data_IF_546305308903
#
_entry.id   IF_546305308903
#
_cell.length_a   1.000
_cell.length_b   1.000
_cell.length_c   1.000
_cell.angle_alpha   90.00
_cell.angle_beta   90.00
_cell.angle_gamma   90.00
#
_symmetry.space_group_name_H-M   'P 1'
#
loop_
_entity.id
_entity.type
_entity.pdbx_description
1 polymer ?
#
# COMPACT_ATOMS: atom_id res chain seq x y z
N UNK A 1 -1.91 -8.69 -40.10
CA UNK A 1 -3.00 -8.69 -38.57
C UNK A 1 -2.24 -10.10 -37.83
N UNK A 2 -1.89 -9.83 -36.75
CA UNK A 2 -2.11 -8.44 -36.17
C UNK A 2 -2.77 -8.40 -34.85
N UNK A 3 -2.57 -8.37 -33.34
CA UNK A 3 -3.47 -8.61 -32.24
C UNK A 3 -3.45 -9.74 -31.46
N UNK A 4 -2.76 -10.24 -30.41
CA UNK A 4 -2.00 -9.33 -29.26
C UNK A 4 -1.70 -10.27 -28.51
N UNK A 5 -0.51 -10.48 -28.45
CA UNK A 5 0.24 -11.01 -27.06
C UNK A 5 0.32 -10.38 -26.19
N UNK A 6 -0.50 -10.59 -25.61
CA UNK A 6 -0.13 -9.77 -23.96
C UNK A 6 0.74 -10.05 -23.45
N UNK A 7 1.91 -9.48 -23.15
CA UNK A 7 3.19 -9.22 -22.81
C UNK A 7 3.21 -9.96 -21.26
N UNK A 8 3.19 -11.77 -20.65
CA UNK A 8 3.11 -11.64 -19.74
C UNK A 8 4.56 -12.08 -18.62
N UNK A 9 5.28 -10.80 -19.27
CA UNK A 9 6.66 -11.38 -18.70
C UNK A 9 6.44 -10.01 -18.69
N UNK A 10 5.77 -9.57 -17.75
CA UNK A 10 5.74 -7.88 -16.40
C UNK A 10 5.66 -8.75 -15.51
N UNK A 11 5.07 -9.71 -15.01
CA UNK A 11 5.06 -10.04 -13.85
C UNK A 11 6.38 -10.63 -13.44
N UNK A 12 7.48 -10.05 -13.26
CA UNK A 12 8.61 -10.68 -12.84
C UNK A 12 7.95 -11.40 -11.58
N UNK A 13 8.97 -12.71 -11.62
CA UNK A 13 8.33 -13.37 -10.34
C UNK A 13 8.88 -12.59 -8.86
N UNK A 14 7.94 -12.37 -8.28
CA UNK A 14 8.06 -11.89 -7.21
C UNK A 14 8.52 -12.65 -5.90
N UNK A 15 9.83 -12.89 -6.28
CA UNK A 15 10.92 -13.92 -5.87
C UNK A 15 11.07 -13.09 -3.79
N UNK A 16 9.47 -13.53 -3.26
CA UNK A 16 9.23 -12.70 -1.79
C UNK A 16 8.93 -11.54 -1.25
N UNK A 17 7.89 -11.31 -2.18
CA UNK A 17 6.97 -9.94 -1.66
C UNK A 17 6.86 -9.51 -0.13
N UNK A 18 7.84 -9.11 0.45
CA UNK A 18 7.10 -8.53 1.77
C UNK A 18 6.62 -7.31 1.61
N UNK A 19 5.63 -7.31 2.28
CA UNK A 19 4.27 -6.02 2.69
C UNK A 19 4.19 -5.33 4.12
N UNK A 20 3.66 -4.15 3.74
CA UNK A 20 3.59 -3.48 5.49
C UNK A 20 2.04 -3.28 5.28
N UNK A 21 1.03 -3.47 5.40
CA UNK A 21 -0.78 -3.36 5.32
C UNK A 21 -0.41 -2.17 6.62
N UNK A 22 -1.04 -1.25 6.06
CA UNK A 22 -2.06 -0.49 7.13
C UNK A 22 -3.27 0.23 6.85
N UNK A 23 -4.19 -0.72 7.82
CA UNK A 23 -5.70 -0.10 7.75
C UNK A 23 -6.03 -0.98 9.09
N UNK A 24 -7.31 -0.71 9.27
CA UNK A 24 -8.47 -1.30 10.57
C UNK A 24 -7.70 -2.48 10.41
N UNK A 25 -7.83 -3.67 11.74
CA UNK A 25 -7.28 -4.66 11.13
C UNK A 25 -8.81 -5.52 11.09
N UNK A 26 -9.72 -5.39 10.81
CA UNK A 26 -11.01 -5.96 10.39
C UNK A 26 -11.01 -6.21 8.93
N UNK A 27 -10.03 -5.14 8.11
CA UNK A 27 -10.59 -5.06 7.15
C UNK A 27 -9.12 -5.20 6.51
N UNK A 28 -8.25 -5.31 6.66
CA UNK A 28 -6.96 -5.98 6.34
C UNK A 28 -6.87 -8.19 5.39
N UNK A 29 -7.94 -8.18 5.78
CA UNK A 29 -8.07 -9.54 5.33
C UNK A 29 -7.78 -9.68 3.94
N UNK A 30 -8.31 -9.23 3.12
CA UNK A 30 -8.56 -9.22 1.75
C UNK A 30 -7.10 -8.82 1.06
N UNK A 31 -6.35 -7.98 1.79
CA UNK A 31 -4.93 -7.29 1.29
C UNK A 31 -4.11 -8.67 1.77
N UNK A 32 -4.24 -9.13 2.99
CA UNK A 32 -3.17 -10.68 3.36
C UNK A 32 -3.20 -12.17 2.89
N UNK A 33 -4.74 -11.98 2.36
CA UNK A 33 -5.11 -13.22 1.43
C UNK A 33 -4.36 -12.80 0.19
N UNK A 34 -4.19 -11.40 -0.34
CA UNK A 34 -3.49 -11.60 -1.89
C UNK A 34 -2.43 -11.45 -1.56
N UNK A 35 -1.66 -11.31 -0.59
CA UNK A 35 0.00 -11.39 -0.80
C UNK A 35 0.52 -12.93 -0.40
N UNK A 36 -0.39 -13.50 0.06
CA UNK A 36 -0.20 -14.75 0.69
C UNK A 36 -0.04 -15.46 -0.76
N UNK A 37 -1.58 -15.37 -1.46
CA UNK A 37 -2.02 -15.51 -3.15
C UNK A 37 -0.45 -15.80 -4.01
N UNK A 38 0.23 -14.89 -3.89
CA UNK A 38 1.32 -14.79 -4.80
C UNK A 38 3.04 -15.09 -4.20
N UNK A 39 2.44 -16.15 -2.83
CA UNK A 39 3.69 -16.25 -2.27
C UNK A 39 4.62 -15.39 -1.35
N UNK A 40 4.14 -14.03 -1.39
CA UNK A 40 4.27 -12.82 -0.50
C UNK A 40 4.08 -13.31 1.38
N UNK A 41 5.02 -12.23 2.00
CA UNK A 41 4.67 -12.07 3.48
C UNK A 41 4.66 -10.72 3.87
N UNK A 42 3.59 -10.92 4.54
CA UNK A 42 2.87 -9.29 5.31
C UNK A 42 3.43 -9.19 6.71
N UNK A 43 4.75 -8.59 6.65
CA UNK A 43 6.09 -8.20 7.41
C UNK A 43 5.25 -7.15 8.65
N UNK A 44 4.32 -6.33 8.52
CA UNK A 44 3.47 -6.11 9.41
C UNK A 44 2.61 -5.41 8.77
N UNK A 45 1.55 -5.00 10.07
CA UNK A 45 0.08 -4.79 10.33
C UNK A 45 -0.24 -3.49 11.01
N UNK A 46 -0.67 -2.42 10.70
CA UNK A 46 -0.40 -1.35 11.38
C UNK A 46 -1.45 -1.08 11.63
N UNK A 47 -2.42 -0.36 12.49
CA UNK A 47 -3.52 0.39 12.80
C UNK A 47 -3.22 2.02 12.44
N UNK A 48 -4.25 3.15 12.04
CA UNK A 48 -4.05 4.10 11.41
C UNK A 48 -3.55 4.36 12.72
N UNK A 49 -3.76 4.94 14.15
CA UNK A 49 -3.02 5.84 15.71
C UNK A 49 -1.87 5.39 15.82
N UNK A 50 -1.69 4.07 15.05
CA UNK A 50 0.19 3.21 15.71
C UNK A 50 0.96 3.76 14.49
N UNK A 51 0.83 3.78 13.20
CA UNK A 51 1.11 3.84 12.26
C UNK A 51 2.31 4.81 12.36
N UNK A 52 2.16 5.85 12.81
CA UNK A 52 2.83 7.25 12.36
C UNK A 52 4.14 6.38 13.38
N UNK A 53 4.06 6.31 14.69
CA UNK A 53 5.40 5.60 15.48
C UNK A 53 6.08 4.49 15.09
N UNK A 54 5.14 3.26 14.32
CA UNK A 54 6.28 2.06 13.95
C UNK A 54 6.60 2.56 12.73
N UNK A 55 6.02 3.61 11.83
CA UNK A 55 7.18 4.25 10.49
C UNK A 55 8.00 4.89 11.07
N UNK A 56 8.33 5.50 11.76
CA UNK A 56 9.57 6.56 12.55
C UNK A 56 10.37 5.48 13.08
N UNK A 57 9.83 4.48 13.86
CA UNK A 57 10.84 3.56 14.62
C UNK A 57 11.50 2.61 13.71
N UNK A 58 11.52 2.37 12.10
CA UNK A 58 12.08 1.72 11.58
C UNK A 58 11.27 0.26 11.42
N UNK A 59 10.31 0.10 11.19
CA UNK A 59 10.03 -1.25 10.89
C UNK A 59 10.73 -2.02 9.14
N UNK A 60 10.39 -3.61 9.96
CA UNK A 60 10.92 -4.56 9.09
C UNK A 60 11.14 -3.71 7.47
N UNK A 61 12.26 -4.15 6.94
CA UNK A 61 12.29 -4.32 5.00
C UNK A 61 10.92 -4.45 4.67
N UNK A 62 10.25 -4.06 4.31
CA UNK A 62 9.10 -3.96 2.81
C UNK A 62 9.51 -3.93 1.76
N UNK A 63 8.99 -4.49 1.03
CA UNK A 63 9.04 -3.93 -0.57
C UNK A 63 8.18 -3.34 -1.17
N UNK A 64 6.82 -3.46 -0.44
CA UNK A 64 5.76 -2.61 -0.58
C UNK A 64 4.35 -1.97 0.59
N UNK A 65 3.97 -1.53 0.54
CA UNK A 65 3.52 -0.63 1.14
C UNK A 65 1.66 -0.83 0.66
N UNK A 66 0.90 -1.41 1.70
CA UNK A 66 -0.70 -1.41 1.24
C UNK A 66 -1.73 -0.74 2.02
N UNK A 67 -2.14 0.07 1.78
CA UNK A 67 -3.33 1.14 2.51
C UNK A 67 -4.73 0.92 2.18
N UNK A 68 -5.04 0.53 3.60
CA UNK A 68 -6.95 0.27 3.46
C UNK A 68 -7.16 1.47 4.17
N UNK A 69 -7.70 2.50 2.92
CA UNK A 69 -7.99 3.70 3.27
C UNK A 69 -9.94 4.00 3.39
N UNK A 70 -10.52 2.25 2.87
CA UNK A 70 -12.07 2.56 2.38
C UNK A 70 -12.34 2.92 4.52
N UNK A 71 -13.38 3.79 4.44
CA UNK A 71 -14.12 3.68 5.48
C UNK A 71 -13.21 4.50 6.49
N UNK A 72 -12.34 4.86 6.39
CA UNK A 72 -11.67 5.68 7.37
C UNK A 72 -11.92 7.03 7.23
N UNK A 73 -11.63 7.76 8.73
CA UNK A 73 -11.93 9.38 8.24
C UNK A 73 -11.37 9.60 7.75
N UNK A 74 -11.79 11.11 6.86
CA UNK A 74 -10.95 11.92 5.91
C UNK A 74 -9.81 12.51 6.33
N UNK A 75 -9.90 13.06 7.80
CA UNK A 75 -9.09 13.50 8.68
C UNK A 75 -8.08 13.15 9.04
N UNK A 76 -8.24 12.07 9.49
CA UNK A 76 -7.14 10.68 9.84
C UNK A 76 -6.49 10.07 8.26
N UNK A 77 -7.25 10.57 7.52
CA UNK A 77 -6.43 9.99 6.17
C UNK A 77 -5.59 11.52 5.65
N UNK A 78 -6.05 12.64 5.67
CA UNK A 78 -5.49 13.70 5.52
C UNK A 78 -4.18 14.28 6.64
N UNK A 79 -4.16 13.30 7.64
CA UNK A 79 -3.14 13.43 8.64
C UNK A 79 -2.11 12.24 7.80
N UNK A 80 -2.31 10.77 7.93
CA UNK A 80 -1.93 9.78 7.50
C UNK A 80 -0.63 9.75 6.46
N UNK A 81 -1.72 10.20 5.44
CA UNK A 81 -1.15 10.01 3.69
C UNK A 81 0.15 10.29 3.75
N UNK A 82 0.18 12.32 3.96
CA UNK A 82 1.52 12.50 3.76
C UNK A 82 2.68 11.79 4.91
N UNK A 83 2.76 11.37 5.46
CA UNK A 83 3.67 10.56 6.64
C UNK A 83 4.21 8.89 5.63
N UNK A 84 2.35 8.51 5.14
CA UNK A 84 3.20 7.42 4.33
C UNK A 84 3.95 7.64 2.97
N UNK A 85 3.26 8.93 2.23
CA UNK A 85 4.51 9.32 1.07
C UNK A 85 5.90 9.57 1.25
N UNK A 86 6.22 10.58 2.55
CA UNK A 86 7.15 10.61 3.16
C UNK A 86 8.24 9.39 3.42
N UNK A 87 7.70 8.33 4.27
CA UNK A 87 8.05 7.14 4.22
C UNK A 87 8.39 6.38 3.14
N UNK A 88 7.64 6.01 2.69
CA UNK A 88 7.59 5.50 0.64
C UNK A 88 8.47 5.77 -0.03
N UNK A 89 8.71 7.43 0.47
CA UNK A 89 9.74 7.64 -1.11
C UNK A 89 11.27 7.90 -0.39
N UNK A 90 11.12 7.55 0.94
CA UNK A 90 12.17 8.40 1.75
C UNK A 90 12.96 6.68 1.26
N UNK A 91 12.66 5.46 1.16
CA UNK A 91 12.74 3.89 1.43
C UNK A 91 12.42 3.36 -0.57
N UNK A 92 11.89 4.76 -1.65
CA UNK A 92 11.98 4.10 -2.61
C UNK A 92 10.90 2.90 -2.54
N UNK A 93 9.77 2.61 -1.95
CA UNK A 93 9.09 1.44 -1.78
C UNK A 93 7.42 2.00 -2.95
N UNK A 94 6.99 1.19 -3.29
CA UNK A 94 5.87 1.51 -4.08
C UNK A 94 4.60 1.04 -3.10
N UNK A 95 3.54 2.08 -3.14
CA UNK A 95 2.51 1.77 -2.47
C UNK A 95 0.93 1.68 -3.55
N UNK A 96 0.26 0.74 -2.50
CA UNK A 96 -1.31 0.73 -3.32
C UNK A 96 -2.25 1.04 -2.14
N UNK A 97 -3.26 1.83 -2.77
CA UNK A 97 -4.09 2.11 -1.87
C UNK A 97 -5.51 1.77 -2.20
N UNK A 98 -6.35 1.00 -1.48
CA UNK A 98 -7.66 0.49 -1.77
C UNK A 98 -8.49 1.81 -0.94
N UNK A 99 -9.51 2.42 -1.56
CA UNK A 99 -10.16 3.78 -1.48
C UNK A 99 -11.49 3.35 -1.90
N UNK A 100 -12.40 4.04 -1.47
CA UNK A 100 -13.81 4.21 -1.84
C UNK A 100 -13.99 5.99 -3.28
N UNK A 101 -14.46 5.57 -3.90
CA UNK A 101 -14.62 6.63 -5.03
C UNK A 101 -14.69 7.95 -4.35
N UNK A 102 -15.25 8.39 -3.18
CA UNK A 102 -15.28 9.89 -2.35
C UNK A 102 -14.22 10.20 -2.30
N UNK A 103 -12.99 8.84 -2.02
CA UNK A 103 -11.61 9.58 -1.26
C UNK A 103 -10.52 9.88 -2.72
N UNK A 104 -11.20 9.46 -3.61
CA UNK A 104 -10.24 9.58 -5.04
C UNK A 104 -9.27 11.12 -4.94
N UNK A 105 -10.23 12.29 -4.73
CA UNK A 105 -9.64 13.34 -4.81
C UNK A 105 -8.66 13.90 -3.93
N UNK A 106 -8.89 13.09 -2.37
CA UNK A 106 -7.75 13.07 -1.22
C UNK A 106 -6.53 12.07 -1.46
N UNK A 107 -7.05 11.11 -2.16
CA UNK A 107 -5.79 9.87 -2.08
C UNK A 107 -4.57 10.54 -3.04
N UNK A 108 -5.33 11.25 -3.90
CA UNK A 108 -4.64 11.83 -5.28
C UNK A 108 -4.29 13.05 -5.34
N UNK A 109 -4.54 14.09 -4.11
CA UNK A 109 -4.00 15.38 -4.05
C UNK A 109 -2.49 15.16 -3.33
N UNK A 110 -2.72 13.40 -1.88
CA UNK A 110 -1.40 13.50 -1.33
C UNK A 110 -0.75 12.35 -2.13
N UNK A 111 -0.73 11.48 -3.03
CA UNK A 111 -0.46 10.40 -3.90
C UNK A 111 0.38 10.78 -5.44
N UNK A 112 -0.70 10.96 -5.82
CA UNK A 112 -0.53 11.39 -7.21
C UNK A 112 0.42 12.59 -7.83
N UNK A 113 1.44 11.87 -7.83
CA UNK A 113 2.90 12.91 -7.84
C UNK A 113 4.33 11.39 -8.39
N UNK A 114 3.72 10.27 -7.89
CA UNK A 114 5.19 9.20 -8.56
C UNK A 114 4.22 7.81 -8.34
N UNK A 115 4.94 7.09 -9.16
CA UNK A 115 4.25 5.63 -9.48
C UNK A 115 3.31 4.97 -8.34
N UNK A 116 2.35 5.19 -8.60
CA UNK A 116 0.72 5.18 -7.55
C UNK A 116 0.15 4.08 -8.58
N UNK A 117 0.11 2.57 -8.61
CA UNK A 117 -0.48 1.58 -9.42
C UNK A 117 -1.93 1.50 -8.39
#
# INVERSE_FOLDING_TARGET
MGEGEGDAAGYARIDRCTAIVIGRPALCGDASAAIEMIGGRMVAQLDWPAMAQALAGGTATAGIIVVEAEGVDDVVLDTALPRIDAYASALDLPVIVAFADHQIDMVAAHLLGRQVQ
#
